data_IF_317951409869
#
_entry.id   IF_317951409869
#
_cell.length_a   1.000
_cell.length_b   1.000
_cell.length_c   1.000
_cell.angle_alpha   90.00
_cell.angle_beta   90.00
_cell.angle_gamma   90.00
#
_symmetry.space_group_name_H-M   'P 1'
#
loop_
_entity.id
_entity.type
_entity.pdbx_description
1 polymer ?
#
# COMPACT_ATOMS: atom_id res chain seq x y z
N UNK A 1 -0.86 -8.53 -3.88
CA UNK A 1 -1.41 -8.47 -3.22
C UNK A 1 -0.79 -10.14 -2.66
N UNK A 2 -1.43 -11.16 -3.83
CA UNK A 2 -1.75 -12.85 -3.53
C UNK A 2 -0.01 -13.38 -2.50
N UNK A 3 1.19 -13.03 -3.23
CA UNK A 3 1.65 -13.59 -2.34
C UNK A 3 1.94 -13.40 -0.94
N UNK A 4 1.92 -12.26 -0.30
CA UNK A 4 1.71 -11.75 1.20
C UNK A 4 0.59 -12.24 1.77
N UNK A 5 -0.67 -12.19 1.39
CA UNK A 5 -1.76 -12.94 1.52
C UNK A 5 -1.80 -14.71 1.73
N UNK A 6 -0.60 -15.31 0.85
CA UNK A 6 -0.77 -16.36 0.91
C UNK A 6 0.72 -17.04 1.86
N UNK A 7 0.94 -15.97 2.51
CA UNK A 7 2.60 -15.85 3.85
C UNK A 7 1.64 -16.00 4.87
N UNK A 8 0.59 -15.33 5.18
CA UNK A 8 0.32 -14.57 5.63
C UNK A 8 -0.82 -16.26 6.93
N UNK A 9 -0.38 -16.76 7.31
CA UNK A 9 -0.24 -18.55 7.42
C UNK A 9 -1.26 -18.39 9.07
N UNK A 10 -1.05 -17.17 9.81
CA UNK A 10 -1.47 -16.32 11.15
C UNK A 10 -2.77 -16.07 11.05
N UNK A 11 -3.01 -15.54 9.60
CA UNK A 11 -4.27 -13.89 9.31
C UNK A 11 -4.11 -13.29 10.24
N UNK A 12 -3.07 -12.62 10.19
CA UNK A 12 -2.30 -11.66 10.95
C UNK A 12 -2.91 -10.42 10.31
N UNK A 13 -3.01 -10.38 9.20
CA UNK A 13 -3.50 -9.16 8.54
C UNK A 13 -4.97 -9.15 7.86
N UNK A 14 -5.97 -7.90 8.03
CA UNK A 14 -6.94 -7.61 7.39
C UNK A 14 -6.57 -6.52 6.10
N UNK A 15 -7.18 -7.55 5.08
CA UNK A 15 -6.99 -6.51 3.72
C UNK A 15 -8.74 -6.13 3.71
N UNK A 16 -8.75 -4.91 3.13
CA UNK A 16 -10.02 -4.28 2.99
C UNK A 16 -9.65 -3.61 1.49
N UNK A 17 -11.35 -3.44 1.08
CA UNK A 17 -11.22 -3.12 -0.11
C UNK A 17 -12.05 -2.06 -0.15
N UNK A 18 -11.00 -0.61 -1.06
CA UNK A 18 -11.49 0.89 -0.45
C UNK A 18 -12.75 1.40 -1.59
N UNK A 19 -13.38 0.41 -2.18
CA UNK A 19 -14.16 0.44 -3.64
C UNK A 19 -15.19 -0.05 -2.97
N UNK A 20 -15.41 -0.73 -2.11
CA UNK A 20 -16.52 -1.86 -1.17
C UNK A 20 -17.30 -0.70 -1.09
N UNK A 21 -18.78 -0.63 -1.34
CA UNK A 21 -20.12 0.18 -0.98
C UNK A 21 -19.98 1.01 0.74
N UNK A 22 -19.53 -0.41 1.19
CA UNK A 22 -19.32 0.13 3.10
C UNK A 22 -18.29 0.40 3.04
N UNK A 23 -17.21 0.42 2.78
CA UNK A 23 -15.82 1.08 3.06
C UNK A 23 -16.15 2.15 4.19
N UNK A 24 -16.73 3.54 3.16
CA UNK A 24 -17.05 4.93 4.16
C UNK A 24 -17.77 4.44 5.29
N UNK A 25 -18.64 3.69 5.63
CA UNK A 25 -19.33 3.65 6.75
C UNK A 25 -18.12 3.30 7.90
N UNK A 26 -17.51 1.66 7.13
CA UNK A 26 -17.07 1.15 8.57
C UNK A 26 -15.75 1.93 8.63
N UNK A 27 -15.36 2.49 7.95
CA UNK A 27 -13.77 3.16 7.94
C UNK A 27 -13.87 4.78 7.85
N UNK A 28 -15.05 5.79 8.35
CA UNK A 28 -15.10 7.29 8.35
C UNK A 28 -14.01 7.98 8.32
N UNK A 29 -13.00 7.42 8.49
CA UNK A 29 -11.50 8.33 9.25
C UNK A 29 -11.10 8.39 8.07
N UNK A 30 -11.11 7.37 6.71
CA UNK A 30 -10.28 6.93 5.68
C UNK A 30 -10.94 7.86 4.53
N UNK A 31 -10.09 8.57 3.75
CA UNK A 31 -9.94 8.99 2.48
C UNK A 31 -10.13 8.26 1.62
N UNK A 32 -10.75 7.41 1.06
CA UNK A 32 -10.59 6.80 -0.24
C UNK A 32 -9.83 7.43 -1.46
N UNK A 33 -10.15 8.68 -1.91
CA UNK A 33 -9.00 8.90 -2.94
C UNK A 33 -7.39 9.12 -1.91
N UNK A 34 -7.71 9.42 -0.98
CA UNK A 34 -5.25 8.89 -0.37
C UNK A 34 -5.35 7.72 -0.22
N UNK A 35 -6.82 7.02 0.14
CA UNK A 35 -6.21 5.50 0.19
C UNK A 35 -5.92 5.23 -1.16
N UNK A 36 -6.67 5.60 -2.17
CA UNK A 36 -6.05 5.15 -3.54
C UNK A 36 -4.75 5.79 -4.02
N UNK A 37 -4.40 6.75 -3.39
CA UNK A 37 -2.89 7.32 -3.79
C UNK A 37 -1.81 6.64 -2.82
N UNK A 38 -1.96 6.41 -1.48
CA UNK A 38 -0.91 6.19 -0.81
C UNK A 38 -1.59 5.06 0.04
N UNK A 39 -0.33 3.79 0.34
CA UNK A 39 -1.09 3.03 1.15
C UNK A 39 -1.54 2.83 2.54
N UNK A 40 -2.35 2.46 3.10
CA UNK A 40 -2.60 3.14 4.24
C UNK A 40 -3.21 1.65 4.82
N UNK A 41 -2.51 1.81 6.07
CA UNK A 41 -2.98 0.34 7.10
C UNK A 41 -3.10 0.94 8.74
N UNK A 42 -3.73 0.75 9.10
CA UNK A 42 -4.22 1.09 10.44
C UNK A 42 -3.39 -0.70 11.31
N UNK A 43 -2.81 -0.27 12.68
CA UNK A 43 -2.07 -0.85 13.68
C UNK A 43 -3.36 -1.74 14.68
N UNK A 44 -3.02 -2.77 15.17
CA UNK A 44 -4.11 -3.02 16.23
C UNK A 44 -4.89 -1.98 17.57
N UNK A 45 -3.69 -1.22 18.03
CA UNK A 45 -4.13 -0.31 18.45
C UNK A 45 -4.62 1.30 17.74
N UNK A 46 -4.95 1.24 16.52
CA UNK A 46 -5.68 1.85 15.83
C UNK A 46 -5.19 3.16 15.58
N UNK A 47 -3.77 3.06 15.26
CA UNK A 47 -2.70 4.21 14.90
C UNK A 47 -2.32 3.90 13.50
N UNK A 48 -2.78 5.01 12.70
CA UNK A 48 -2.62 5.11 11.14
C UNK A 48 -1.51 4.75 11.13
N UNK A 49 -0.41 4.23 9.83
CA UNK A 49 0.97 4.02 9.47
C UNK A 49 0.14 4.41 7.89
N UNK A 50 1.28 4.90 6.74
CA UNK A 50 1.13 5.36 5.43
C UNK A 50 2.55 4.79 4.77
N UNK A 51 2.65 4.68 2.93
CA UNK A 51 3.12 3.94 2.60
C UNK A 51 4.18 2.67 2.82
N UNK A 52 5.28 3.33 2.93
CA UNK A 52 6.30 2.04 2.95
C UNK A 52 6.06 1.36 4.71
N UNK A 53 5.97 2.68 5.53
CA UNK A 53 5.70 1.89 7.04
C UNK A 53 4.53 0.81 6.81
N UNK A 54 3.26 0.89 6.02
CA UNK A 54 2.82 -0.21 5.92
C UNK A 54 2.80 -1.45 5.42
N UNK A 55 4.01 -1.45 4.61
CA UNK A 55 4.41 -2.68 3.57
C UNK A 55 5.51 -2.93 4.71
N UNK A 56 6.40 -2.35 5.16
CA UNK A 56 6.90 -2.95 6.53
C UNK A 56 6.32 -3.43 7.33
N UNK A 57 5.37 -2.94 8.00
CA UNK A 57 4.79 -3.77 9.11
C UNK A 57 3.80 -5.02 8.52
N UNK A 58 3.01 -4.78 7.85
CA UNK A 58 2.80 -5.97 6.95
C UNK A 58 3.77 -7.37 6.24
N UNK A 59 4.82 -6.98 6.26
CA UNK A 59 5.82 -8.35 6.18
C UNK A 59 6.04 -8.50 7.08
N UNK A 60 6.16 -7.35 8.08
CA UNK A 60 6.64 -8.25 9.60
C UNK A 60 5.64 -8.87 10.22
N UNK A 61 4.40 -8.64 9.98
CA UNK A 61 3.54 -9.43 10.73
C UNK A 61 3.32 -10.78 10.01
N UNK A 62 3.88 -11.32 8.80
CA UNK A 62 4.13 -12.34 8.18
C UNK A 62 5.35 -13.13 8.74
N UNK A 63 6.09 -12.60 9.41
CA UNK A 63 7.67 -12.98 9.86
C UNK A 63 8.70 -12.51 8.79
N UNK A 64 8.43 -12.07 7.93
CA UNK A 64 9.14 -11.42 6.74
C UNK A 64 9.63 -10.06 6.83
N UNK A 65 9.88 -9.29 7.73
CA UNK A 65 9.88 -7.81 7.77
C UNK A 65 11.33 -7.89 7.39
N UNK A 66 12.50 -8.77 7.57
CA UNK A 66 13.41 -8.57 7.52
C UNK A 66 14.21 -8.07 6.49
N UNK A 67 13.12 -8.85 5.23
CA UNK A 67 13.06 -8.06 3.50
C UNK A 67 12.98 -6.73 3.45
N UNK A 68 12.61 -6.39 4.28
CA UNK A 68 11.91 -4.74 4.17
C UNK A 68 12.50 -3.65 5.80
N UNK A 69 13.54 -4.25 5.64
CA UNK A 69 14.31 -3.58 7.56
C UNK A 69 15.32 -2.92 6.31
N UNK A 70 15.85 -2.99 5.51
CA UNK A 70 17.11 -2.20 5.09
C UNK A 70 16.09 -0.38 4.64
N UNK A 71 15.11 -0.86 4.34
CA UNK A 71 13.76 0.44 3.80
C UNK A 71 14.15 1.65 4.87
N UNK A 72 13.85 0.41 6.13
CA UNK A 72 13.82 1.50 7.68
C UNK A 72 15.06 1.70 7.94
N UNK A 73 15.85 1.89 7.22
CA UNK A 73 17.30 2.30 8.24
C UNK A 73 17.13 3.87 7.85
N UNK A 74 17.78 5.14 8.85
CA UNK A 74 17.03 6.42 9.16
C UNK A 74 17.38 7.05 7.85
N UNK A 75 18.59 6.83 7.05
CA UNK A 75 18.93 8.03 6.29
C UNK A 75 18.13 7.33 4.70
N UNK A 76 18.45 5.88 4.63
CA UNK A 76 17.80 4.89 3.47
C UNK A 76 15.95 5.20 3.58
N UNK A 77 15.46 5.24 4.64
CA UNK A 77 14.01 5.70 4.69
C UNK A 77 13.55 7.01 4.00
N UNK A 78 14.30 7.93 4.74
CA UNK A 78 14.50 9.40 4.15
C UNK A 78 14.27 9.52 2.68
N UNK A 79 15.20 8.90 2.29
CA UNK A 79 15.33 8.89 0.30
C UNK A 79 14.23 8.07 0.05
N UNK A 80 13.79 6.72 0.71
CA UNK A 80 12.67 6.07 -0.01
C UNK A 80 11.40 6.53 -0.08
N UNK A 81 10.97 7.11 1.45
CA UNK A 81 9.41 7.65 1.76
C UNK A 81 9.57 8.74 0.70
N UNK A 82 10.42 9.29 0.36
CA UNK A 82 9.99 10.76 -1.02
C UNK A 82 10.61 10.14 -1.96
N UNK A 83 11.12 9.04 -2.41
CA UNK A 83 10.89 8.40 -3.74
C UNK A 83 9.71 8.11 -3.80
N UNK A 84 9.05 7.22 -2.71
CA UNK A 84 7.59 6.54 -2.44
C UNK A 84 6.81 7.44 -3.24
N UNK A 85 6.71 8.63 -2.30
CA UNK A 85 5.52 9.52 -2.47
C UNK A 85 5.70 10.26 -3.75
N UNK A 86 6.69 10.66 -4.67
CA UNK A 86 7.46 10.97 -5.59
C UNK A 86 6.05 9.98 -6.73
N UNK A 87 6.95 8.20 -6.73
CA UNK A 87 6.20 7.65 -7.18
C UNK A 87 4.83 7.26 -7.34
N UNK A 88 4.05 7.43 -5.97
CA UNK A 88 2.49 7.32 -5.57
C UNK A 88 1.98 8.56 -6.41
N UNK A 89 2.79 9.67 -6.52
CA UNK A 89 2.01 11.17 -7.16
C UNK A 89 2.20 10.74 -8.30
N UNK A 90 3.01 10.41 -9.32
CA UNK A 90 3.33 10.20 -10.47
C UNK A 90 3.13 9.09 -11.40
N UNK A 91 2.68 8.11 -10.54
CA UNK A 91 2.15 6.33 -10.57
C UNK A 91 1.63 6.14 -12.23
N UNK A 92 0.98 6.98 -12.57
CA UNK A 92 0.27 7.07 -14.12
C UNK A 92 1.20 7.70 -15.06
N UNK A 93 1.84 8.78 -14.54
CA UNK A 93 2.83 9.18 -15.64
C UNK A 93 4.26 8.69 -16.15
N UNK A 94 4.63 7.88 -14.50
CA UNK A 94 6.21 7.08 -14.54
C UNK A 94 5.40 6.13 -15.79
N UNK A 95 4.36 4.97 -15.52
CA UNK A 95 3.71 3.61 -15.91
C UNK A 95 3.65 4.29 -17.34
N UNK A 96 3.46 5.49 -17.92
CA UNK A 96 3.70 6.18 -19.16
C UNK A 96 4.70 6.61 -19.92
N UNK A 97 5.81 6.84 -19.19
CA UNK A 97 6.87 6.56 -19.69
C UNK A 97 7.72 5.18 -19.47
N UNK A 98 7.65 4.42 -18.87
CA UNK A 98 8.38 3.26 -18.60
C UNK A 98 7.54 2.30 -19.80
N UNK A 99 6.47 2.57 -19.75
CA UNK A 99 5.70 1.24 -21.10
C UNK A 99 5.61 2.12 -22.45
N UNK A 100 5.22 3.19 -22.74
CA UNK A 100 5.14 3.95 -23.37
C UNK A 100 3.17 3.88 -23.85
N UNK A 101 2.58 2.89 -22.97
CA UNK A 101 1.46 2.76 -23.31
C UNK A 101 0.48 3.38 -21.98
N UNK A 102 -0.38 4.11 -22.20
CA UNK A 102 -1.63 4.76 -21.12
C UNK A 102 -2.54 2.84 -21.03
N UNK A 103 -1.98 2.30 -19.77
CA UNK A 103 -2.78 1.74 -19.00
C UNK A 103 -3.97 1.90 -18.53
N UNK A 104 -4.88 2.12 -19.15
CA UNK A 104 -6.17 2.20 -19.01
C UNK A 104 -6.58 1.35 -18.17
N UNK A 105 -6.53 2.12 -16.58
CA UNK A 105 -6.45 1.49 -15.45
C UNK A 105 -8.08 1.07 -14.99
N UNK A 106 -8.81 1.71 -16.13
CA UNK A 106 -9.89 1.60 -15.98
C UNK A 106 -10.61 0.12 -16.69
N UNK A 107 -9.69 -0.06 -17.60
CA UNK A 107 -9.92 -1.51 -18.73
C UNK A 107 -9.93 -3.04 -18.46
N UNK A 108 -9.36 -3.02 -17.14
CA UNK A 108 -9.44 -4.54 -16.82
C UNK A 108 -10.62 -4.53 -15.10
N UNK A 109 -11.64 -4.25 -14.89
CA UNK A 109 -12.75 -4.08 -14.54
C UNK A 109 -13.92 -4.99 -15.31
N UNK A 110 -13.74 -5.38 -16.32
CA UNK A 110 -14.78 -6.20 -16.58
C UNK A 110 -14.25 -7.56 -17.37
N UNK A 111 -13.75 -8.52 -16.54
CA UNK A 111 -13.99 -9.97 -16.69
C UNK A 111 -13.06 -10.83 -15.30
#
# INVERSE_FOLDING_TARGET
MKHLKAKDKRQQLKFENIWEVDFAERYPHIDVAEANRILHGQKANGDMIYGLDVTHAAWSAVGRGWMTAMLRWPIVKWFADKGYLFFARNRNGISKLITGKERCLQCSLDE
#
